data_IF_288666010323
#
_entry.id   IF_288666010323
#
_cell.length_a   1.000
_cell.length_b   1.000
_cell.length_c   1.000
_cell.angle_alpha   90.00
_cell.angle_beta   90.00
_cell.angle_gamma   90.00
#
_symmetry.space_group_name_H-M   'P 1'
#
loop_
_entity.id
_entity.type
_entity.pdbx_description
1 polymer ?
2 non-polymer ?
3 water ?
#
# COMPACT_ATOMS: atom_id res chain seq x y z
N UNK A 23 14.03 -34.47 4.98
CA UNK A 23 13.62 -33.15 5.47
C UNK A 23 13.14 -33.19 6.92
N UNK A 24 13.92 -32.60 7.83
CA UNK A 24 13.65 -32.56 9.29
C UNK A 24 12.65 -31.44 9.60
N UNK A 25 13.05 -30.18 9.36
CA UNK A 25 12.25 -28.95 9.67
C UNK A 25 11.70 -28.37 8.37
N UNK A 26 10.39 -28.10 8.34
CA UNK A 26 9.68 -27.39 7.24
C UNK A 26 9.23 -26.02 7.75
N UNK A 27 9.04 -25.07 6.83
CA UNK A 27 8.52 -23.70 7.10
C UNK A 27 7.40 -23.38 6.10
N UNK A 28 6.38 -22.64 6.54
CA UNK A 28 5.26 -22.16 5.67
C UNK A 28 5.75 -20.94 4.87
N UNK A 29 6.91 -20.38 5.21
CA UNK A 29 7.52 -19.20 4.54
C UNK A 29 9.03 -19.40 4.42
N UNK A 30 9.60 -19.10 3.24
CA UNK A 30 11.04 -19.22 2.92
C UNK A 30 11.78 -17.93 3.33
N UNK A 31 11.03 -16.84 3.50
CA UNK A 31 11.54 -15.48 3.82
C UNK A 31 10.42 -14.68 4.50
N UNK A 32 10.79 -13.59 5.18
CA UNK A 32 9.84 -12.55 5.68
C UNK A 32 10.24 -11.20 5.07
N UNK A 33 9.32 -10.61 4.30
CA UNK A 33 9.47 -9.27 3.68
C UNK A 33 8.38 -8.36 4.27
N UNK A 34 8.79 -7.25 4.90
CA UNK A 34 7.89 -6.31 5.62
C UNK A 34 7.44 -5.18 4.68
N UNK A 35 8.24 -4.85 3.67
CA UNK A 35 8.12 -3.58 2.92
C UNK A 35 8.38 -2.40 3.83
N UNK A 36 7.64 -1.31 3.65
CA UNK A 36 7.85 -0.04 4.38
C UNK A 36 7.16 -0.04 5.73
N UNK A 37 7.89 0.38 6.78
CA UNK A 37 7.34 0.70 8.13
C UNK A 37 7.86 2.08 8.52
N UNK A 38 6.98 3.02 8.94
CA UNK A 38 7.41 4.36 9.33
C UNK A 38 8.46 4.31 10.45
N UNK A 39 9.38 5.28 10.46
CA UNK A 39 10.47 5.41 11.47
C UNK A 39 9.84 5.57 12.85
N UNK A 40 10.30 4.79 13.83
CA UNK A 40 9.81 4.82 15.22
C UNK A 40 8.60 3.93 15.43
N UNK A 41 7.99 3.42 14.35
CA UNK A 41 6.85 2.45 14.41
C UNK A 41 7.40 1.03 14.26
N UNK A 42 6.57 0.03 14.58
CA UNK A 42 6.91 -1.41 14.57
C UNK A 42 5.81 -2.19 13.85
N UNK A 43 6.16 -3.31 13.22
CA UNK A 43 5.21 -4.23 12.56
C UNK A 43 5.66 -5.68 12.84
N UNK A 44 4.72 -6.50 13.31
CA UNK A 44 4.95 -7.93 13.63
C UNK A 44 4.73 -8.75 12.36
N UNK A 45 5.54 -9.79 12.15
CA UNK A 45 5.28 -10.84 11.14
C UNK A 45 5.64 -12.20 11.76
N UNK A 46 4.92 -13.25 11.37
CA UNK A 46 5.05 -14.62 11.92
C UNK A 46 5.46 -15.59 10.81
N UNK A 47 6.07 -16.72 11.18
CA UNK A 47 6.15 -17.93 10.34
C UNK A 47 5.99 -19.17 11.24
N UNK A 48 5.58 -20.28 10.63
CA UNK A 48 5.34 -21.58 11.29
C UNK A 48 6.45 -22.56 10.87
N UNK A 49 7.18 -23.11 11.84
CA UNK A 49 8.13 -24.24 11.65
C UNK A 49 7.44 -25.53 12.08
N UNK A 50 7.58 -26.60 11.28
CA UNK A 50 6.98 -27.94 11.54
C UNK A 50 8.10 -28.98 11.63
N UNK A 51 8.13 -29.75 12.71
CA UNK A 51 9.01 -30.94 12.86
C UNK A 51 8.37 -32.08 12.05
N UNK A 52 8.99 -32.43 10.92
CA UNK A 52 8.43 -33.38 9.92
C UNK A 52 8.51 -34.82 10.45
N UNK A 53 9.42 -35.08 11.41
CA UNK A 53 9.60 -36.41 12.06
C UNK A 53 8.34 -36.80 12.83
N UNK A 54 7.95 -38.07 12.75
CA UNK A 54 6.80 -38.67 13.47
C UNK A 54 7.26 -39.27 14.81
N UNK A 55 8.58 -39.31 15.04
CA UNK A 55 9.24 -40.03 16.17
C UNK A 55 10.10 -39.08 17.02
N UNK A 56 11.04 -38.36 16.40
CA UNK A 56 12.16 -37.66 17.08
C UNK A 56 11.82 -36.19 17.36
N UNK A 57 12.14 -35.71 18.56
CA UNK A 57 12.08 -34.28 18.98
C UNK A 57 13.39 -33.59 18.57
N UNK A 58 13.30 -32.36 18.06
CA UNK A 58 14.47 -31.50 17.74
C UNK A 58 14.59 -30.39 18.80
N UNK A 59 15.81 -29.93 19.06
CA UNK A 59 16.14 -28.78 19.95
C UNK A 59 16.68 -27.64 19.09
N UNK A 60 15.87 -26.59 18.88
CA UNK A 60 16.17 -25.46 17.97
C UNK A 60 16.66 -24.26 18.79
N UNK A 61 17.70 -23.57 18.31
CA UNK A 61 18.15 -22.26 18.84
C UNK A 61 17.83 -21.18 17.79
N UNK A 62 17.00 -20.20 18.17
CA UNK A 62 16.53 -19.10 17.27
C UNK A 62 17.39 -17.85 17.54
N UNK A 63 18.01 -17.30 16.50
CA UNK A 63 18.88 -16.09 16.57
C UNK A 63 18.56 -15.16 15.40
N UNK A 64 18.57 -13.85 15.63
CA UNK A 64 18.57 -12.81 14.57
C UNK A 64 20.03 -12.36 14.37
N UNK A 65 20.53 -12.48 13.13
CA UNK A 65 21.89 -12.05 12.72
C UNK A 65 21.77 -11.20 11.44
N UNK A 66 22.86 -10.54 11.04
CA UNK A 66 22.91 -9.76 9.79
C UNK A 66 23.13 -8.28 10.06
N UNK A 67 23.26 -7.50 8.98
CA UNK A 67 23.70 -6.07 9.02
C UNK A 67 22.67 -5.20 9.74
N UNK A 68 21.38 -5.53 9.71
CA UNK A 68 20.30 -4.73 10.34
C UNK A 68 19.60 -5.54 11.45
N UNK A 69 20.35 -6.39 12.17
CA UNK A 69 19.81 -7.27 13.24
C UNK A 69 19.22 -6.41 14.37
N UNK A 70 19.69 -5.17 14.54
CA UNK A 70 19.23 -4.23 15.61
C UNK A 70 17.76 -3.85 15.40
N UNK A 71 17.22 -4.00 14.18
CA UNK A 71 15.84 -3.55 13.81
C UNK A 71 14.90 -4.75 13.57
N UNK A 72 15.38 -5.98 13.75
CA UNK A 72 14.56 -7.22 13.72
C UNK A 72 14.73 -7.95 15.07
N UNK A 73 13.65 -8.00 15.85
CA UNK A 73 13.66 -8.49 17.26
C UNK A 73 12.73 -9.71 17.39
N UNK A 74 13.29 -10.85 17.79
CA UNK A 74 12.52 -12.09 18.12
C UNK A 74 11.60 -11.78 19.31
N UNK A 75 10.29 -12.02 19.15
CA UNK A 75 9.30 -11.97 20.25
C UNK A 75 9.14 -13.40 20.79
N UNK A 76 8.26 -13.59 21.78
CA UNK A 76 8.05 -14.90 22.45
C UNK A 76 7.49 -15.90 21.43
N UNK A 77 7.93 -17.16 21.54
CA UNK A 77 7.52 -18.30 20.67
C UNK A 77 6.46 -19.13 21.39
N UNK A 78 5.48 -19.65 20.65
CA UNK A 78 4.52 -20.68 21.11
C UNK A 78 4.41 -21.76 20.03
N UNK A 79 3.69 -22.85 20.32
CA UNK A 79 3.54 -23.99 19.40
C UNK A 79 2.27 -24.77 19.67
N UNK A 80 2.00 -25.77 18.82
CA UNK A 80 0.78 -26.63 18.86
C UNK A 80 0.83 -27.57 20.08
N UNK A 81 1.96 -27.61 20.81
CA UNK A 81 2.12 -28.42 22.05
C UNK A 81 2.91 -27.67 23.13
N UNK A 82 2.94 -26.33 23.12
CA UNK A 82 3.64 -25.54 24.16
C UNK A 82 3.15 -24.09 24.20
N UNK A 83 3.16 -23.50 25.41
CA UNK A 83 2.70 -22.11 25.68
C UNK A 83 3.81 -21.12 25.31
N UNK A 84 3.53 -19.82 25.44
CA UNK A 84 4.48 -18.70 25.16
C UNK A 84 5.74 -18.89 26.01
N UNK A 85 6.92 -18.77 25.38
CA UNK A 85 8.25 -18.79 26.04
C UNK A 85 9.12 -17.68 25.43
N UNK A 86 9.94 -17.04 26.26
CA UNK A 86 10.95 -16.02 25.86
C UNK A 86 12.29 -16.71 25.57
N UNK A 87 12.38 -18.02 25.80
CA UNK A 87 13.58 -18.86 25.55
C UNK A 87 13.84 -18.90 24.04
N UNK A 88 15.07 -18.62 23.62
CA UNK A 88 15.53 -18.71 22.21
C UNK A 88 15.81 -20.18 21.85
N UNK A 89 15.96 -21.04 22.87
CA UNK A 89 16.05 -22.52 22.71
C UNK A 89 14.64 -23.12 22.82
N UNK A 90 14.20 -23.85 21.79
CA UNK A 90 12.82 -24.41 21.67
C UNK A 90 12.91 -25.92 21.46
N UNK A 91 12.17 -26.69 22.27
CA UNK A 91 11.85 -28.12 22.01
C UNK A 91 10.66 -28.18 21.05
N UNK A 92 10.85 -28.75 19.85
CA UNK A 92 9.77 -28.97 18.86
C UNK A 92 9.51 -30.48 18.76
N UNK A 93 8.39 -30.94 19.32
CA UNK A 93 7.98 -32.37 19.40
C UNK A 93 7.60 -32.87 18.01
N UNK A 94 7.56 -34.21 17.79
CA UNK A 94 7.18 -34.75 16.48
C UNK A 94 5.83 -34.23 15.98
N UNK A 95 5.80 -33.72 14.75
CA UNK A 95 4.59 -33.19 14.05
C UNK A 95 4.02 -31.97 14.79
N UNK A 96 4.82 -31.32 15.63
CA UNK A 96 4.44 -30.05 16.31
C UNK A 96 4.77 -28.89 15.36
N UNK A 97 3.88 -27.89 15.30
CA UNK A 97 4.14 -26.56 14.68
C UNK A 97 4.53 -25.59 15.80
N UNK A 98 5.65 -24.87 15.64
CA UNK A 98 6.00 -23.70 16.49
C UNK A 98 5.79 -22.42 15.66
N UNK A 99 5.29 -21.37 16.30
CA UNK A 99 4.92 -20.08 15.66
C UNK A 99 5.87 -19.00 16.16
N UNK A 100 6.79 -18.59 15.28
CA UNK A 100 7.88 -17.61 15.56
C UNK A 100 7.39 -16.22 15.16
N UNK A 101 7.51 -15.24 16.06
CA UNK A 101 7.12 -13.82 15.86
C UNK A 101 8.39 -12.96 15.81
N UNK A 102 8.53 -12.16 14.73
CA UNK A 102 9.65 -11.19 14.56
C UNK A 102 9.05 -9.79 14.43
N UNK A 103 9.54 -8.86 15.24
CA UNK A 103 9.16 -7.43 15.21
C UNK A 103 10.18 -6.67 14.35
N UNK A 104 9.72 -6.00 13.30
CA UNK A 104 10.51 -5.04 12.49
C UNK A 104 10.29 -3.64 13.09
N UNK A 105 11.35 -3.05 13.65
CA UNK A 105 11.36 -1.72 14.30
C UNK A 105 12.46 -0.87 13.69
N UNK A 106 12.25 -0.30 12.49
CA UNK A 106 13.28 0.52 11.83
C UNK A 106 13.52 1.85 12.55
N UNK A 107 14.78 2.25 12.72
CA UNK A 107 15.21 3.49 13.41
C UNK A 107 16.09 4.36 12.50
N UNK A 108 16.12 4.05 11.19
CA UNK A 108 16.86 4.88 10.20
C UNK A 108 16.25 4.69 8.81
N UNK A 109 16.40 5.72 7.96
CA UNK A 109 15.83 5.81 6.60
C UNK A 109 16.70 4.99 5.64
N UNK A 110 16.55 3.66 5.68
CA UNK A 110 17.38 2.70 4.91
C UNK A 110 16.61 1.41 4.63
N UNK A 111 16.99 0.71 3.55
CA UNK A 111 16.57 -0.68 3.25
C UNK A 111 17.40 -1.62 4.13
N UNK A 113 18.39 -5.58 5.83
CA UNK A 113 18.56 -7.05 5.66
C UNK A 113 18.99 -7.66 6.99
N UNK A 114 18.40 -8.78 7.36
CA UNK A 114 18.78 -9.61 8.52
C UNK A 114 18.45 -11.07 8.22
N UNK A 115 18.80 -11.96 9.13
CA UNK A 115 18.61 -13.44 9.02
C UNK A 115 18.01 -13.97 10.32
N UNK A 116 16.92 -14.75 10.23
CA UNK A 116 16.49 -15.66 11.32
C UNK A 116 17.27 -16.97 11.16
N UNK A 117 18.26 -17.19 12.02
CA UNK A 117 19.09 -18.43 12.08
C UNK A 117 18.39 -19.42 13.00
N UNK A 118 18.06 -20.62 12.48
CA UNK A 118 17.42 -21.73 13.24
C UNK A 118 18.42 -22.90 13.29
N UNK A 119 19.22 -22.96 14.37
CA UNK A 119 20.19 -24.07 14.63
C UNK A 119 19.44 -25.27 15.19
N UNK A 120 19.30 -26.33 14.39
CA UNK A 120 18.88 -27.69 14.87
C UNK A 120 20.10 -28.34 15.53
N UNK A 121 20.14 -28.35 16.87
CA UNK A 121 21.29 -28.82 17.66
C UNK A 121 21.49 -30.34 17.44
N UNK A 122 22.71 -30.76 17.15
CA UNK A 122 23.07 -32.15 16.82
C UNK A 122 22.96 -33.07 18.03
N UNK A 123 22.59 -34.33 17.80
CA UNK A 123 22.46 -35.39 18.85
C UNK A 123 23.48 -36.48 18.57
N UNK A 124 24.64 -36.12 17.98
CA UNK A 124 25.76 -37.03 17.59
C UNK A 124 25.31 -37.95 16.46
N UNK A 125 24.29 -38.79 16.69
CA UNK A 125 23.67 -39.68 15.68
C UNK A 125 23.26 -38.87 14.44
N UNK A 126 22.69 -37.67 14.65
CA UNK A 126 22.33 -36.69 13.60
C UNK A 126 23.18 -35.43 13.79
N UNK A 127 23.87 -34.93 12.75
CA UNK A 127 24.72 -33.75 12.88
C UNK A 127 23.91 -32.44 12.96
N UNK A 128 24.58 -31.34 13.34
CA UNK A 128 23.97 -30.00 13.52
C UNK A 128 23.69 -29.33 12.19
N UNK A 129 22.41 -29.06 11.90
CA UNK A 129 21.94 -28.34 10.68
C UNK A 129 21.50 -26.93 11.08
N UNK A 130 21.90 -25.91 10.31
CA UNK A 130 21.47 -24.50 10.48
C UNK A 130 20.58 -24.11 9.29
N UNK A 131 19.34 -23.70 9.56
CA UNK A 131 18.39 -23.14 8.57
C UNK A 131 18.44 -21.62 8.65
N UNK A 132 18.26 -20.94 7.50
CA UNK A 132 18.30 -19.46 7.37
C UNK A 132 17.02 -18.98 6.68
N UNK A 133 16.28 -18.09 7.35
CA UNK A 133 15.11 -17.34 6.78
C UNK A 133 15.55 -15.89 6.61
N UNK A 134 15.74 -15.40 5.37
CA UNK A 134 16.13 -14.01 5.15
C UNK A 134 15.00 -13.05 5.57
N UNK A 135 15.37 -11.95 6.22
CA UNK A 135 14.44 -10.87 6.67
C UNK A 135 14.76 -9.60 5.89
N UNK A 136 13.74 -8.90 5.39
CA UNK A 136 13.89 -7.63 4.63
C UNK A 136 12.75 -6.67 4.93
N UNK A 137 13.04 -5.38 4.80
CA UNK A 137 12.09 -4.26 4.96
C UNK A 137 12.85 -2.94 4.81
N UNK A 138 12.14 -1.82 4.81
CA UNK A 138 12.79 -0.47 4.78
C UNK A 138 12.11 0.44 5.81
N UNK A 139 12.93 1.27 6.46
CA UNK A 139 12.48 2.31 7.40
C UNK A 139 12.02 3.55 6.66
N UNK A 140 10.94 4.17 7.12
CA UNK A 140 10.37 5.38 6.50
C UNK A 140 9.39 5.04 5.40
N UNK A 141 8.31 5.81 5.33
CA UNK A 141 7.16 5.60 4.41
C UNK A 141 6.66 6.98 3.95
N UNK A 142 5.97 7.03 2.81
CA UNK A 142 5.18 8.21 2.36
C UNK A 142 3.92 8.27 3.22
N UNK A 143 3.33 9.45 3.35
CA UNK A 143 2.01 9.62 4.03
C UNK A 143 1.25 10.74 3.32
N UNK A 144 0.22 10.37 2.56
CA UNK A 144 -0.49 11.28 1.64
C UNK A 144 -1.79 11.76 2.29
N UNK A 145 -1.96 13.08 2.38
CA UNK A 145 -3.24 13.76 2.75
C UNK A 145 -3.54 14.80 1.66
N UNK A 146 -4.80 15.22 1.56
CA UNK A 146 -5.25 16.28 0.63
C UNK A 146 -5.40 17.59 1.42
N UNK A 147 -5.09 18.71 0.76
CA UNK A 147 -5.31 20.09 1.29
C UNK A 147 -6.21 20.84 0.29
N UNK A 148 -6.97 21.82 0.77
CA UNK A 148 -7.89 22.63 -0.05
C UNK A 148 -9.16 21.88 -0.40
N UNK A 149 -9.48 20.83 0.37
CA UNK A 149 -10.73 20.03 0.23
C UNK A 149 -11.26 19.72 1.64
N UNK A 150 -12.57 19.49 1.77
CA UNK A 150 -13.21 19.10 3.05
C UNK A 150 -12.80 17.67 3.40
N UNK A 151 -12.48 17.41 4.67
CA UNK A 151 -12.23 16.05 5.21
C UNK A 151 -13.55 15.53 5.80
N UNK A 152 -14.11 14.49 5.19
CA UNK A 152 -15.21 13.67 5.76
C UNK A 152 -14.57 12.52 6.54
N UNK A 153 -15.35 11.65 7.16
CA UNK A 153 -14.86 10.64 8.14
C UNK A 153 -13.93 9.63 7.45
N UNK A 154 -14.24 9.22 6.21
CA UNK A 154 -13.47 8.17 5.46
C UNK A 154 -13.18 8.61 4.02
N UNK A 155 -13.31 9.91 3.71
CA UNK A 155 -13.10 10.45 2.35
C UNK A 155 -12.91 11.97 2.41
N UNK A 156 -12.53 12.57 1.28
CA UNK A 156 -12.45 14.04 1.06
C UNK A 156 -13.55 14.47 0.11
N UNK A 158 -14.82 18.06 -2.41
CA UNK A 158 -14.60 19.41 -3.00
C UNK A 158 -15.79 19.74 -3.90
N UNK A 159 -16.26 20.98 -3.83
CA UNK A 159 -17.39 21.50 -4.67
C UNK A 159 -16.83 22.50 -5.69
N UNK A 160 -17.18 22.32 -6.97
CA UNK A 160 -16.87 23.26 -8.08
C UNK A 160 -18.13 24.06 -8.36
N UNK A 161 -18.19 25.30 -7.86
CA UNK A 161 -19.39 26.17 -7.92
C UNK A 161 -19.38 27.03 -9.18
N UNK A 162 -20.55 27.54 -9.57
CA UNK A 162 -20.72 28.50 -10.68
C UNK A 162 -20.42 27.89 -12.04
N UNK A 163 -20.61 26.58 -12.20
CA UNK A 163 -20.46 25.88 -13.52
C UNK A 163 -21.47 26.49 -14.51
N UNK A 164 -21.06 26.61 -15.76
CA UNK A 164 -21.93 27.04 -16.91
C UNK A 164 -21.77 26.01 -18.01
N UNK A 165 -22.87 25.40 -18.53
CA UNK A 165 -22.75 24.41 -19.58
C UNK A 165 -21.97 24.97 -20.78
N UNK A 166 -20.96 24.22 -21.25
CA UNK A 166 -20.14 24.57 -22.43
C UNK A 166 -18.97 25.48 -22.09
N UNK A 167 -18.77 25.82 -20.81
CA UNK A 167 -17.67 26.69 -20.33
C UNK A 167 -16.75 25.90 -19.39
N UNK A 168 -15.44 26.18 -19.45
CA UNK A 168 -14.40 25.49 -18.64
C UNK A 168 -14.33 26.14 -17.25
N UNK A 169 -14.45 25.32 -16.21
CA UNK A 169 -14.18 25.70 -14.79
C UNK A 169 -12.97 24.90 -14.29
N UNK A 170 -12.11 25.54 -13.52
CA UNK A 170 -10.92 24.91 -12.87
C UNK A 170 -10.98 25.16 -11.37
N UNK A 171 -10.67 24.14 -10.56
CA UNK A 171 -10.33 24.32 -9.12
C UNK A 171 -9.01 23.59 -8.85
N UNK A 172 -8.23 24.10 -7.90
CA UNK A 172 -6.91 23.55 -7.51
C UNK A 172 -7.02 23.06 -6.06
N UNK A 173 -6.60 21.82 -5.81
CA UNK A 173 -6.36 21.26 -4.46
C UNK A 173 -4.90 20.80 -4.42
N UNK A 174 -4.44 20.33 -3.26
CA UNK A 174 -3.04 19.88 -3.06
C UNK A 174 -3.03 18.47 -2.49
N UNK A 175 -2.03 17.68 -2.91
CA UNK A 175 -1.62 16.40 -2.26
C UNK A 175 -0.35 16.69 -1.47
N UNK A 176 -0.35 16.45 -0.16
CA UNK A 176 0.82 16.63 0.72
C UNK A 176 1.35 15.25 1.15
N UNK A 177 2.66 15.03 0.98
CA UNK A 177 3.39 13.85 1.50
C UNK A 177 4.10 14.28 2.80
N UNK A 178 3.55 13.91 3.95
CA UNK A 178 4.10 14.22 5.30
C UNK A 178 5.12 13.16 5.71
N UNK A 179 5.27 12.10 4.92
CA UNK A 179 6.18 10.96 5.17
C UNK A 179 7.63 11.32 4.90
N UNK A 180 8.54 10.37 5.14
CA UNK A 180 10.01 10.54 5.04
C UNK A 180 10.54 10.00 3.71
N UNK A 181 9.68 9.38 2.89
CA UNK A 181 10.04 8.82 1.56
C UNK A 181 9.10 9.39 0.49
N UNK A 182 9.62 9.50 -0.74
CA UNK A 182 8.88 9.97 -1.95
C UNK A 182 7.69 9.02 -2.20
N UNK A 183 6.57 9.57 -2.65
CA UNK A 183 5.34 8.84 -2.98
C UNK A 183 5.10 8.88 -4.49
N UNK A 184 4.49 7.84 -5.05
CA UNK A 184 3.78 7.88 -6.35
C UNK A 184 2.33 8.23 -6.08
N UNK A 185 1.70 8.97 -7.00
CA UNK A 185 0.25 9.33 -6.95
C UNK A 185 -0.33 9.11 -8.34
N UNK A 186 -1.34 8.24 -8.44
CA UNK A 186 -2.08 7.94 -9.69
C UNK A 186 -3.57 8.25 -9.43
N UNK A 187 -4.10 9.25 -10.14
CA UNK A 187 -5.49 9.75 -9.99
C UNK A 187 -6.35 9.23 -11.14
N UNK A 188 -7.47 8.57 -10.81
CA UNK A 188 -8.48 8.06 -11.80
C UNK A 188 -9.87 8.52 -11.34
N UNK A 189 -10.65 9.08 -12.26
CA UNK A 189 -11.99 9.64 -11.99
C UNK A 189 -13.09 8.78 -12.55
N UNK A 190 -14.23 8.72 -11.86
CA UNK A 190 -15.41 7.88 -12.22
C UNK A 190 -16.68 8.75 -12.26
N UNK A 191 -17.36 8.69 -13.41
CA UNK A 191 -18.75 9.18 -13.63
C UNK A 191 -19.67 8.46 -12.64
N UNK A 192 -19.56 7.13 -12.59
CA UNK A 192 -20.29 6.22 -11.67
C UNK A 192 -19.33 5.13 -11.22
N UNK A 193 -18.95 5.13 -9.93
CA UNK A 193 -17.82 4.33 -9.37
C UNK A 193 -18.22 2.85 -9.19
N UNK A 194 -19.47 2.58 -8.81
CA UNK A 194 -20.01 1.21 -8.62
C UNK A 194 -20.01 0.47 -9.97
N UNK A 195 -20.52 1.12 -11.02
CA UNK A 195 -20.62 0.55 -12.40
C UNK A 195 -19.31 0.77 -13.16
N UNK A 196 -18.35 1.48 -12.56
CA UNK A 196 -16.96 1.65 -13.06
C UNK A 196 -16.99 2.24 -14.47
N UNK A 197 -17.78 3.32 -14.65
CA UNK A 197 -17.77 4.19 -15.86
C UNK A 197 -16.76 5.32 -15.60
N UNK A 198 -15.57 5.24 -16.20
CA UNK A 198 -14.52 6.30 -16.14
C UNK A 198 -15.13 7.63 -16.58
N UNK A 199 -14.61 8.74 -16.05
CA UNK A 199 -14.94 10.11 -16.54
C UNK A 199 -14.45 10.24 -17.99
N UNK A 200 -15.19 11.00 -18.81
CA UNK A 200 -14.69 11.56 -20.09
C UNK A 200 -13.76 12.72 -19.72
N UNK A 201 -12.43 12.60 -19.96
CA UNK A 201 -11.49 13.65 -19.56
C UNK A 201 -11.81 15.02 -20.19
N UNK A 202 -12.59 15.02 -21.27
CA UNK A 202 -13.06 16.26 -21.99
C UNK A 202 -14.21 16.91 -21.21
N UNK A 203 -14.81 16.21 -20.24
CA UNK A 203 -15.87 16.75 -19.34
C UNK A 203 -15.25 17.08 -17.98
N UNK A 204 -14.48 16.16 -17.41
CA UNK A 204 -13.77 16.33 -16.11
C UNK A 204 -12.48 15.50 -16.12
N UNK A 205 -11.33 16.15 -16.01
CA UNK A 205 -10.01 15.46 -15.92
C UNK A 205 -9.16 16.07 -14.79
N UNK A 206 -8.13 15.33 -14.39
CA UNK A 206 -7.19 15.64 -13.27
C UNK A 206 -5.80 15.85 -13.89
N UNK A 207 -5.14 16.97 -13.57
CA UNK A 207 -3.75 17.26 -14.04
C UNK A 207 -2.91 17.82 -12.91
N UNK A 208 -1.74 17.21 -12.58
CA UNK A 208 -1.31 15.94 -13.19
C UNK A 208 -2.07 14.74 -12.62
N UNK A 209 -2.27 13.69 -13.44
CA UNK A 209 -3.04 12.46 -13.06
C UNK A 209 -2.08 11.37 -12.59
N UNK A 210 -0.78 11.48 -12.89
CA UNK A 210 0.28 10.56 -12.39
C UNK A 210 1.56 11.37 -12.14
N UNK A 211 2.08 11.32 -10.91
CA UNK A 211 3.28 12.09 -10.48
C UNK A 211 3.94 11.44 -9.26
N UNK A 212 5.22 11.74 -9.08
CA UNK A 212 6.02 11.37 -7.88
C UNK A 212 6.11 12.61 -6.98
N UNK A 213 5.75 12.46 -5.71
CA UNK A 213 5.71 13.55 -4.70
C UNK A 213 6.80 13.30 -3.65
N UNK A 214 7.81 14.18 -3.61
CA UNK A 214 8.97 14.05 -2.69
C UNK A 214 8.48 14.14 -1.24
N UNK A 215 9.22 13.50 -0.32
CA UNK A 215 8.96 13.49 1.14
C UNK A 215 8.82 14.94 1.64
N UNK A 216 7.86 15.19 2.53
CA UNK A 216 7.62 16.50 3.19
C UNK A 216 7.52 17.62 2.13
N UNK A 217 6.82 17.36 1.03
CA UNK A 217 6.47 18.37 0.00
C UNK A 217 4.98 18.28 -0.32
N UNK A 218 4.43 19.38 -0.84
CA UNK A 218 3.01 19.53 -1.25
C UNK A 218 3.00 19.92 -2.73
N UNK A 219 2.20 19.22 -3.54
CA UNK A 219 2.04 19.52 -4.99
C UNK A 219 0.57 19.82 -5.30
N UNK A 220 0.34 20.80 -6.17
CA UNK A 220 -1.01 21.24 -6.61
C UNK A 220 -1.52 20.30 -7.69
N UNK A 221 -2.80 19.94 -7.63
CA UNK A 221 -3.52 19.11 -8.63
C UNK A 221 -4.77 19.89 -9.06
N UNK A 222 -5.00 20.03 -10.37
CA UNK A 222 -6.11 20.82 -10.96
C UNK A 222 -7.18 19.87 -11.49
N UNK A 223 -8.44 20.12 -11.11
CA UNK A 223 -9.64 19.51 -11.75
C UNK A 223 -10.12 20.46 -12.84
N UNK A 224 -10.07 20.01 -14.10
CA UNK A 224 -10.49 20.81 -15.29
C UNK A 224 -11.89 20.32 -15.70
N UNK A 225 -12.90 21.16 -15.47
CA UNK A 225 -14.34 20.84 -15.58
C UNK A 225 -14.92 21.54 -16.81
N UNK A 226 -15.31 20.75 -17.83
CA UNK A 226 -15.95 21.22 -19.08
C UNK A 226 -17.34 20.59 -19.16
N UNK A 227 -18.32 21.07 -18.36
CA UNK A 227 -19.66 20.50 -18.38
C UNK A 227 -20.32 20.68 -19.76
N UNK A 228 -20.95 19.60 -20.27
CA UNK A 228 -21.56 19.52 -21.63
C UNK A 228 -22.75 20.48 -21.72
N UNK A 229 -22.90 21.14 -22.87
CA UNK A 229 -24.10 21.95 -23.24
C UNK A 229 -24.89 21.19 -24.33
N UNK A 230 -24.54 19.93 -24.59
CA UNK A 230 -25.18 19.07 -25.61
C UNK A 230 -26.44 18.41 -25.02
N UNK A 231 -26.42 18.07 -23.72
CA UNK A 231 -27.49 17.37 -23.00
C UNK A 231 -28.85 18.01 -23.21
N UNK A 232 -29.92 17.20 -23.18
CA UNK A 232 -31.32 17.64 -23.48
C UNK A 232 -31.88 18.38 -22.26
N UNK A 233 -31.96 17.72 -21.10
CA UNK A 233 -32.69 18.20 -19.90
C UNK A 233 -31.72 18.70 -18.82
N UNK A 234 -31.13 17.78 -18.05
CA UNK A 234 -30.42 18.06 -16.77
C UNK A 234 -29.04 18.68 -17.04
N UNK A 235 -29.00 19.82 -17.75
CA UNK A 235 -27.73 20.49 -18.14
C UNK A 235 -27.12 21.20 -16.92
N UNK A 236 -27.96 21.77 -16.04
CA UNK A 236 -27.52 22.56 -14.85
C UNK A 236 -27.86 21.81 -13.55
N UNK A 237 -28.23 20.53 -13.62
CA UNK A 237 -28.47 19.68 -12.44
C UNK A 237 -27.13 19.43 -11.72
N UNK A 238 -27.13 19.50 -10.39
CA UNK A 238 -25.93 19.26 -9.54
C UNK A 238 -25.40 17.86 -9.83
N UNK A 239 -24.09 17.75 -10.11
CA UNK A 239 -23.41 16.49 -10.52
C UNK A 239 -22.52 15.99 -9.38
N UNK A 240 -22.31 14.68 -9.30
CA UNK A 240 -21.34 14.03 -8.39
C UNK A 240 -20.42 13.12 -9.20
N UNK A 241 -19.10 13.30 -9.04
CA UNK A 241 -18.04 12.40 -9.58
C UNK A 241 -17.18 11.92 -8.42
N UNK A 242 -16.47 10.80 -8.61
CA UNK A 242 -15.55 10.20 -7.61
C UNK A 242 -14.16 10.06 -8.23
N UNK A 243 -13.18 10.78 -7.66
CA UNK A 243 -11.74 10.66 -8.02
C UNK A 243 -11.07 9.75 -6.98
N UNK A 244 -10.41 8.69 -7.44
CA UNK A 244 -9.53 7.82 -6.64
C UNK A 244 -8.07 8.22 -6.88
N UNK A 245 -7.35 8.59 -5.82
CA UNK A 245 -5.89 8.80 -5.84
C UNK A 245 -5.21 7.57 -5.21
N UNK A 246 -4.66 6.70 -6.05
CA UNK A 246 -3.87 5.51 -5.63
C UNK A 246 -2.43 5.97 -5.36
N UNK A 247 -1.97 5.78 -4.13
CA UNK A 247 -0.68 6.28 -3.64
C UNK A 247 0.12 5.20 -2.92
N UNK A 248 1.42 5.42 -2.80
CA UNK A 248 2.35 4.52 -2.09
C UNK A 248 3.78 5.01 -2.22
N UNK A 249 4.72 4.28 -1.62
CA UNK A 249 6.17 4.62 -1.65
C UNK A 249 6.68 4.43 -3.07
N UNK A 250 7.42 5.41 -3.60
CA UNK A 250 8.01 5.37 -4.96
C UNK A 250 8.95 4.15 -5.05
N UNK A 251 9.70 3.85 -3.99
CA UNK A 251 10.63 2.67 -3.91
C UNK A 251 9.82 1.38 -4.13
N UNK A 252 8.59 1.32 -3.58
CA UNK A 252 7.66 0.17 -3.74
C UNK A 252 7.27 0.01 -5.22
N UNK A 253 7.04 1.12 -5.92
CA UNK A 253 6.68 1.12 -7.37
C UNK A 253 7.90 0.69 -8.20
N UNK A 254 9.12 1.05 -7.76
CA UNK A 254 10.38 0.66 -8.43
C UNK A 254 10.61 -0.85 -8.24
N UNK A 255 10.33 -1.38 -7.04
CA UNK A 255 10.40 -2.84 -6.74
C UNK A 255 9.40 -3.57 -7.65
N UNK A 256 8.21 -3.01 -7.82
CA UNK A 256 7.09 -3.54 -8.65
C UNK A 256 7.51 -3.58 -10.12
N UNK A 257 8.06 -2.46 -10.63
CA UNK A 257 8.64 -2.35 -11.99
C UNK A 257 9.63 -3.49 -12.22
N UNK A 258 10.60 -3.64 -11.30
CA UNK A 258 11.70 -4.64 -11.39
C UNK A 258 11.10 -6.05 -11.43
N UNK A 259 10.08 -6.32 -10.61
CA UNK A 259 9.41 -7.64 -10.51
C UNK A 259 8.73 -7.99 -11.84
N UNK A 260 8.18 -7.00 -12.55
CA UNK A 260 7.41 -7.19 -13.81
C UNK A 260 8.35 -7.40 -15.01
N UNK A 261 9.62 -6.99 -14.90
CA UNK A 261 10.65 -7.21 -15.96
C UNK A 261 11.09 -8.68 -15.94
N UNK A 262 11.36 -9.22 -14.75
CA UNK A 262 11.83 -10.61 -14.52
C UNK A 262 10.71 -11.61 -14.86
N UNK A 263 9.45 -11.27 -14.52
CA UNK A 263 8.23 -12.08 -14.83
C UNK A 263 7.22 -11.20 -15.57
N UNK A 264 6.94 -11.45 -16.87
CA UNK A 264 6.15 -10.54 -17.68
C UNK A 264 4.78 -10.13 -17.11
N UNK A 265 3.95 -11.11 -16.72
CA UNK A 265 2.53 -10.91 -16.32
C UNK A 265 2.28 -11.49 -14.93
N UNK A 267 0.03 -9.15 -12.80
CA UNK A 267 -0.99 -8.15 -12.35
C UNK A 267 -2.36 -8.83 -12.23
N UNK A 268 -2.78 -9.57 -13.27
CA UNK A 268 -4.11 -10.23 -13.36
C UNK A 268 -4.27 -11.27 -12.25
N UNK A 269 -3.27 -12.14 -12.07
CA UNK A 269 -3.26 -13.25 -11.07
C UNK A 269 -3.60 -12.72 -9.67
N UNK A 270 -2.99 -11.58 -9.28
CA UNK A 270 -2.99 -11.06 -7.88
C UNK A 270 -4.30 -10.31 -7.60
N UNK A 271 -4.69 -9.36 -8.45
CA UNK A 271 -5.87 -8.49 -8.25
C UNK A 271 -7.16 -9.28 -8.48
N UNK A 272 -8.30 -8.84 -7.90
CA UNK A 272 -9.62 -9.29 -8.35
C UNK A 272 -9.83 -8.95 -9.84
N UNK A 273 -10.55 -9.80 -10.56
CA UNK A 273 -10.78 -9.71 -12.03
C UNK A 273 -11.54 -8.42 -12.37
N UNK A 274 -12.39 -7.94 -11.46
CA UNK A 274 -13.31 -6.80 -11.66
C UNK A 274 -12.75 -5.54 -10.99
N UNK A 275 -11.57 -5.62 -10.38
CA UNK A 275 -10.90 -4.50 -9.66
C UNK A 275 -10.67 -3.33 -10.62
N UNK A 276 -10.76 -2.10 -10.11
CA UNK A 276 -10.46 -0.84 -10.85
C UNK A 276 -8.97 -0.84 -11.23
N UNK A 277 -8.11 -1.38 -10.35
CA UNK A 277 -6.63 -1.43 -10.49
C UNK A 277 -6.23 -2.29 -11.69
N UNK A 278 -7.13 -3.15 -12.19
CA UNK A 278 -6.90 -4.06 -13.34
C UNK A 278 -6.38 -3.29 -14.55
N UNK A 279 -6.91 -2.09 -14.80
CA UNK A 279 -6.67 -1.30 -16.04
C UNK A 279 -5.74 -0.10 -15.76
N UNK A 280 -5.21 0.02 -14.54
CA UNK A 280 -4.33 1.15 -14.11
C UNK A 280 -2.86 0.78 -14.33
N UNK A 281 -2.14 1.60 -15.10
CA UNK A 281 -0.69 1.44 -15.39
C UNK A 281 0.11 2.17 -14.30
N UNK A 282 0.93 1.43 -13.53
CA UNK A 282 1.86 1.96 -12.50
C UNK A 282 3.31 1.80 -12.97
N UNK A 283 3.52 1.17 -14.14
CA UNK A 283 4.87 0.84 -14.69
C UNK A 283 5.43 2.04 -15.46
N UNK A 284 4.60 2.70 -16.27
CA UNK A 284 5.02 3.81 -17.17
C UNK A 284 5.56 4.98 -16.36
N UNK A 285 6.27 5.90 -17.03
CA UNK A 285 6.91 7.09 -16.43
C UNK A 285 5.85 7.98 -15.79
N UNK A 286 6.07 8.37 -14.51
CA UNK A 286 5.25 9.35 -13.76
C UNK A 286 6.00 10.69 -13.76
N UNK A 287 5.26 11.80 -13.64
CA UNK A 287 5.82 13.17 -13.63
C UNK A 287 6.79 13.30 -12.44
N UNK A 288 8.01 13.80 -12.70
CA UNK A 288 9.06 14.11 -11.68
C UNK A 288 9.56 12.83 -11.02
N UNK A 289 9.56 11.70 -11.74
CA UNK A 289 10.16 10.42 -11.23
C UNK A 289 11.68 10.59 -11.24
N UNK A 290 12.36 10.11 -10.19
CA UNK A 290 13.81 10.33 -9.95
C UNK A 290 14.62 9.18 -10.55
N UNK A 291 15.88 9.45 -10.90
CA UNK A 291 16.84 8.47 -11.49
C UNK A 291 17.41 7.57 -10.40
N UNK A 292 17.45 8.05 -9.15
CA UNK A 292 18.03 7.32 -7.99
C UNK A 292 16.92 7.01 -6.96
N UNK A 293 16.79 5.74 -6.60
CA UNK A 293 16.03 5.24 -5.42
C UNK A 293 16.93 4.24 -4.68
N UNK A 294 16.47 3.72 -3.53
CA UNK A 294 17.21 2.70 -2.73
C UNK A 294 16.73 1.30 -3.09
N UNK A 295 15.99 1.14 -4.20
CA UNK A 295 15.35 -0.14 -4.63
C UNK A 295 16.39 -1.26 -4.70
N UNK A 296 17.62 -0.94 -5.15
CA UNK A 296 18.70 -1.94 -5.39
C UNK A 296 19.33 -2.37 -4.07
N UNK A 297 19.07 -1.64 -2.98
CA UNK A 297 19.47 -2.03 -1.60
C UNK A 297 18.47 -3.09 -1.05
N UNK A 298 17.28 -3.18 -1.64
CA UNK A 298 16.25 -4.21 -1.29
C UNK A 298 16.43 -5.44 -2.18
N UNK A 299 16.28 -6.66 -1.62
CA UNK A 299 16.37 -7.88 -2.41
C UNK A 299 15.03 -8.20 -3.08
N UNK A 300 15.07 -8.66 -4.34
CA UNK A 300 13.85 -9.08 -5.08
C UNK A 300 13.25 -10.31 -4.39
N UNK A 301 11.92 -10.36 -4.29
CA UNK A 301 11.16 -11.43 -3.59
C UNK A 301 9.96 -11.85 -4.44
N UNK A 302 9.49 -13.12 -4.30
CA UNK A 302 8.32 -13.60 -5.04
C UNK A 302 7.02 -12.80 -4.83
N UNK A 303 6.92 -12.06 -3.72
CA UNK A 303 5.66 -11.38 -3.28
C UNK A 303 5.80 -9.85 -3.42
N UNK A 304 6.73 -9.36 -4.24
CA UNK A 304 7.00 -7.90 -4.41
C UNK A 304 5.76 -7.22 -4.99
N UNK A 305 5.10 -7.85 -5.97
CA UNK A 305 3.86 -7.32 -6.62
C UNK A 305 2.73 -7.27 -5.58
N UNK A 306 2.64 -8.29 -4.71
CA UNK A 306 1.64 -8.38 -3.62
C UNK A 306 1.89 -7.28 -2.58
N UNK A 307 3.15 -7.06 -2.21
CA UNK A 307 3.56 -5.99 -1.26
C UNK A 307 3.19 -4.62 -1.83
N UNK A 308 3.40 -4.41 -3.14
CA UNK A 308 3.12 -3.14 -3.86
C UNK A 308 1.64 -2.78 -3.71
N UNK A 309 0.74 -3.67 -4.15
CA UNK A 309 -0.73 -3.47 -4.09
C UNK A 309 -1.20 -3.50 -2.63
N UNK A 310 -0.55 -4.31 -1.78
CA UNK A 310 -0.86 -4.42 -0.34
C UNK A 310 -0.57 -3.12 0.41
N UNK A 311 0.53 -2.46 0.08
CA UNK A 311 1.03 -1.22 0.76
C UNK A 311 0.34 0.02 0.18
N UNK A 313 -2.23 2.89 -0.84
CA UNK A 313 -3.40 3.59 -0.24
C UNK A 313 -4.36 4.02 -1.35
N UNK A 314 -5.66 4.09 -1.04
CA UNK A 314 -6.71 4.63 -1.94
C UNK A 314 -7.37 5.81 -1.24
N UNK A 315 -7.15 7.03 -1.75
CA UNK A 315 -7.78 8.28 -1.24
C UNK A 315 -9.04 8.55 -2.09
N UNK A 316 -10.18 8.73 -1.44
CA UNK A 316 -11.49 9.04 -2.08
C UNK A 316 -11.69 10.55 -2.09
N UNK A 317 -11.74 11.17 -3.27
CA UNK A 317 -12.15 12.59 -3.44
C UNK A 317 -13.47 12.63 -4.22
N UNK A 318 -14.57 12.96 -3.54
CA UNK A 318 -15.88 13.26 -4.16
C UNK A 318 -15.83 14.67 -4.75
N UNK A 319 -16.25 14.82 -6.02
CA UNK A 319 -16.29 16.12 -6.75
C UNK A 319 -17.75 16.43 -7.09
N UNK A 320 -18.33 17.45 -6.43
CA UNK A 320 -19.69 17.96 -6.72
C UNK A 320 -19.56 19.15 -7.67
N UNK A 321 -20.23 19.07 -8.83
CA UNK A 321 -20.38 20.20 -9.78
C UNK A 321 -21.71 20.91 -9.54
N UNK A 322 -21.66 22.13 -9.02
CA UNK A 322 -22.85 22.99 -8.81
C UNK A 322 -22.87 24.08 -9.89
N UNK A 323 -24.02 24.24 -10.57
CA UNK A 323 -24.21 25.20 -11.68
C UNK A 323 -24.81 26.50 -11.13
N UNK A 324 -24.36 27.64 -11.69
CA UNK A 324 -24.79 29.01 -11.29
C UNK A 324 -26.32 29.12 -11.32
N UNK A 325 -26.95 28.67 -12.41
CA UNK A 325 -28.41 28.84 -12.67
C UNK A 325 -29.24 28.04 -11.66
N UNK A 326 -28.72 26.92 -11.15
CA UNK A 326 -29.46 25.93 -10.32
C UNK A 326 -29.32 26.21 -8.82
N UNK A 327 -28.14 26.62 -8.36
CA UNK A 327 -27.84 26.80 -6.91
C UNK A 327 -27.66 28.29 -6.59
N UNK A 328 -26.85 29.01 -7.37
CA UNK A 328 -26.50 30.45 -7.15
C UNK A 328 -27.69 31.35 -7.51
N UNK A 329 -28.31 31.12 -8.69
CA UNK A 329 -29.34 32.00 -9.29
C UNK A 329 -30.73 31.73 -8.69
N UNK A 330 -30.98 30.49 -8.22
CA UNK A 330 -32.25 30.09 -7.56
C UNK A 330 -32.18 30.45 -6.07
N UNK A 331 -33.18 31.18 -5.57
CA UNK A 331 -33.30 31.56 -4.14
C UNK A 331 -33.82 30.35 -3.35
N UNK A 332 -33.12 29.96 -2.29
CA UNK A 332 -33.51 28.86 -1.37
C UNK A 332 -34.60 29.37 -0.43
N UNK A 333 -35.83 28.84 -0.56
CA UNK A 333 -37.02 29.20 0.24
C UNK A 333 -37.51 27.96 0.99
N UNK A 334 -38.26 28.16 2.07
CA UNK A 334 -38.92 27.07 2.84
C UNK A 334 -40.05 26.48 2.00
N UNK A 335 -40.14 25.14 1.84
CA UNK A 335 -41.29 24.51 1.18
C UNK A 335 -42.59 24.65 1.98
N UNK A 336 -43.67 24.03 1.49
CA UNK A 336 -44.98 23.92 2.18
C UNK A 336 -44.83 22.98 3.39
N UNK A 337 -45.06 23.50 4.60
CA UNK A 337 -44.79 22.81 5.89
C UNK A 337 -46.10 22.56 6.66
N UNK A 338 -46.20 21.40 7.30
CA UNK A 338 -47.30 21.03 8.25
C UNK A 338 -46.73 20.13 9.35
N UNK A 339 -47.46 19.99 10.46
CA UNK A 339 -47.07 19.17 11.63
C UNK A 339 -47.17 17.68 11.28
#
# INVERSE_FOLDING_TARGET
GPKGEVISSGSKPLSPGPCLDIPSILSNKQFLAWGGVPLGRTQLQKLALRNNSASTTQHLRLLIRGQDQDCFQLQNTFGSEQRLTSNCEIRIHPKEDIFISVLFAPTRLSCXLARLEIKQLGNRSQPGIKFTIPLSGYGGTSNLILEGVKKLSDSYXVTVNGLVPGKESKIVFSVRNTGSRAAFVKAVGFKDSQKKVLLDPKVLRIFPDKFVLKERTQENVTLIYNPSDRGINNKTATELSTVYLFGGDEISRQQYRRALLHKPEXIKQILPEHSVLQNINFVEAFQDELLVTEVYDLPQRPNDVQLFYGSXCKIILSVIGEFRDCISSREFLQPSSKASLESTSDLGASGK
#
